data_IF_442933162978
#
_entry.id   IF_442933162978
#
_cell.length_a   1.000
_cell.length_b   1.000
_cell.length_c   1.000
_cell.angle_alpha   90.00
_cell.angle_beta   90.00
_cell.angle_gamma   90.00
#
_symmetry.space_group_name_H-M   'P 1'
#
loop_
_entity.id
_entity.type
_entity.pdbx_description
1 polymer ?
#
# COMPACT_ATOMS: atom_id res chain seq x y z
N UNK A 1 -10.48 -4.99 7.02
CA UNK A 1 -9.57 -6.43 5.96
C UNK A 1 -9.26 -5.44 5.08
N UNK A 2 -7.95 -5.71 4.73
CA UNK A 2 -7.10 -4.47 3.72
C UNK A 2 -6.53 -5.52 2.46
N UNK A 3 -6.52 -5.39 1.29
CA UNK A 3 -6.77 -5.31 0.51
C UNK A 3 -5.67 -4.47 -0.58
N UNK A 4 -4.46 -4.89 -1.03
CA UNK A 4 -3.03 -4.35 -1.90
C UNK A 4 -3.54 -4.98 -3.10
N UNK A 5 -3.78 -4.24 -4.29
CA UNK A 5 -3.93 -4.39 -5.36
C UNK A 5 -3.16 -3.93 -6.47
N UNK A 6 -2.54 -4.54 -7.54
CA UNK A 6 -1.58 -3.54 -8.68
C UNK A 6 -2.48 -3.63 -9.71
N UNK A 7 -2.00 -3.01 -10.54
CA UNK A 7 -2.89 -2.90 -12.50
C UNK A 7 -1.60 -2.43 -13.22
N UNK A 8 -1.76 -2.83 -14.22
CA UNK A 8 -0.93 -2.24 -15.45
C UNK A 8 -1.59 -0.75 -16.17
N UNK A 9 -3.07 -0.83 -15.66
CA UNK A 9 -3.46 0.43 -15.94
C UNK A 9 -3.93 1.36 -14.88
N UNK A 10 -4.19 2.57 -15.40
CA UNK A 10 -4.76 3.56 -14.31
C UNK A 10 -6.07 3.07 -13.92
N UNK A 11 -6.67 2.44 -13.69
CA UNK A 11 -8.01 1.75 -13.45
C UNK A 11 -9.40 2.81 -12.79
N UNK A 12 -8.57 3.89 -11.50
CA UNK A 12 -9.16 4.44 -11.30
C UNK A 12 -9.34 5.98 -12.07
N UNK A 13 -8.71 5.55 -13.26
CA UNK A 13 -8.85 7.25 -14.58
C UNK A 13 -9.37 6.45 -15.52
N UNK A 14 -9.39 4.99 -15.87
CA UNK A 14 -9.90 4.64 -17.46
C UNK A 14 -11.41 5.33 -17.16
N UNK A 15 -11.97 5.86 -18.10
CA UNK A 15 -13.39 6.25 -18.24
C UNK A 15 -13.26 6.64 -19.58
N UNK A 16 -14.50 6.87 -20.79
CA UNK A 16 -15.39 7.38 -21.72
C UNK A 16 -13.96 8.25 -22.27
N UNK A 17 -13.82 9.52 -21.54
CA UNK A 17 -12.76 10.37 -21.84
C UNK A 17 -11.24 10.00 -21.76
N UNK A 18 -10.66 9.09 -21.42
CA UNK A 18 -9.58 8.60 -20.63
C UNK A 18 -9.52 7.28 -21.22
N UNK A 19 -8.95 6.93 -22.33
CA UNK A 19 -8.75 5.65 -22.66
C UNK A 19 -7.55 5.37 -23.62
N UNK A 20 -5.99 5.63 -23.00
CA UNK A 20 -4.67 5.51 -22.90
C UNK A 20 -4.74 4.05 -23.98
N UNK A 21 -3.95 3.83 -24.77
CA UNK A 21 -4.03 3.10 -25.70
C UNK A 21 -2.95 1.83 -25.50
N UNK A 22 -1.74 2.31 -24.21
CA UNK A 22 -0.77 1.99 -23.97
C UNK A 22 -0.45 2.28 -22.57
N UNK A 23 0.02 0.60 -21.72
CA UNK A 23 0.19 0.83 -20.40
C UNK A 23 1.13 2.00 -20.01
N UNK A 24 1.07 2.57 -18.81
CA UNK A 24 1.92 3.36 -18.44
C UNK A 24 3.25 2.78 -17.48
N UNK A 25 4.18 3.27 -18.39
CA UNK A 25 5.40 2.69 -17.44
C UNK A 25 5.44 2.63 -15.84
N UNK A 26 4.37 2.77 -15.19
CA UNK A 26 4.72 2.31 -13.66
C UNK A 26 3.13 1.77 -13.53
N UNK A 27 3.17 1.11 -12.56
CA UNK A 27 1.71 0.19 -12.27
C UNK A 27 1.44 1.11 -11.49
N UNK A 28 -0.13 0.82 -11.53
CA UNK A 28 -1.25 1.85 -10.45
C UNK A 28 -0.88 0.78 -9.28
N UNK A 29 -0.50 1.24 -7.94
CA UNK A 29 -0.99 0.35 -6.78
C UNK A 29 -2.13 0.70 -6.15
N UNK A 30 -2.95 0.23 -5.24
CA UNK A 30 -4.40 0.69 -5.01
C UNK A 30 -4.37 -0.53 -3.91
N UNK A 31 -4.57 0.09 -2.26
CA UNK A 31 -5.38 -0.39 -1.50
C UNK A 31 -6.79 -0.43 -1.50
N UNK A 32 -7.48 -1.81 -1.15
CA UNK A 32 -8.74 -1.65 -0.86
C UNK A 32 -9.17 -2.07 0.00
N UNK A 33 -10.05 -1.53 0.86
CA UNK A 33 -10.36 -2.50 2.04
C UNK A 33 -12.07 -1.94 2.45
N UNK A 34 -12.39 -2.64 3.80
CA UNK A 34 -13.89 -2.34 4.69
C UNK A 34 -13.86 -1.23 5.25
N UNK A 35 -14.20 -0.33 5.42
CA UNK A 35 -14.40 0.74 7.12
C UNK A 35 -15.32 0.09 7.93
N UNK A 36 -15.41 0.79 8.99
CA UNK A 36 -16.09 0.27 9.87
C UNK A 36 -17.43 0.57 9.56
N UNK A 37 -18.06 1.57 8.59
CA UNK A 37 -19.28 1.45 8.43
C UNK A 37 -19.97 0.49 7.01
N UNK A 38 -18.62 -0.52 7.01
CA UNK A 38 -18.66 -1.69 5.87
C UNK A 38 -18.88 -0.93 4.64
N UNK A 39 -18.47 0.16 4.27
CA UNK A 39 -17.87 0.77 2.87
C UNK A 39 -17.06 0.08 2.53
N UNK A 40 -16.76 -0.34 1.51
CA UNK A 40 -15.41 -0.67 0.51
C UNK A 40 -15.03 0.85 0.15
N UNK A 41 -13.33 1.14 0.67
CA UNK A 41 -13.04 2.43 0.12
C UNK A 41 -11.26 1.81 -0.48
N UNK A 42 -11.28 2.88 -1.28
CA UNK A 42 -9.82 2.62 -2.17
C UNK A 42 -8.92 3.71 -1.80
N UNK A 43 -7.49 3.46 -1.70
CA UNK A 43 -6.41 4.45 -1.95
C UNK A 43 -5.26 4.07 -2.39
N UNK A 44 -4.99 5.21 -4.17
CA UNK A 44 -4.12 5.04 -4.68
C UNK A 44 -2.26 4.79 -3.39
N UNK A 45 -1.63 3.87 -4.08
CA UNK A 45 -0.69 3.88 -2.74
C UNK A 45 0.99 4.45 -3.80
N UNK A 46 1.74 4.72 -3.39
CA UNK A 46 3.32 4.62 -3.60
C UNK A 46 3.60 3.69 -3.56
N UNK A 47 4.70 2.93 -4.96
CA UNK A 47 5.23 1.41 -4.77
C UNK A 47 5.78 1.34 -3.30
N UNK A 48 6.52 2.03 -2.67
CA UNK A 48 7.27 1.81 -1.55
C UNK A 48 5.92 1.55 -0.23
N UNK A 49 5.14 1.96 -0.41
CA UNK A 49 3.55 1.78 0.80
C UNK A 49 2.94 0.39 -0.17
N UNK A 50 2.55 0.15 -1.44
CA UNK A 50 2.15 -0.67 -1.57
C UNK A 50 2.77 -2.62 -1.54
N UNK A 51 4.28 -2.00 -1.44
CA UNK A 51 5.37 -3.07 -0.55
C UNK A 51 5.33 -3.58 0.31
N UNK A 52 4.63 -2.78 1.56
CA UNK A 52 4.46 -2.65 2.83
C UNK A 52 3.28 -3.31 2.87
N UNK A 53 2.55 -2.99 2.45
CA UNK A 53 1.25 -3.62 2.89
C UNK A 53 0.87 -5.09 2.35
N UNK A 54 1.63 -5.79 1.38
CA UNK A 54 1.67 -6.80 0.80
C UNK A 54 2.61 -7.37 1.78
N UNK A 55 3.42 -7.02 2.42
CA UNK A 55 4.24 -7.74 3.72
C UNK A 55 3.38 -7.67 5.29
N UNK A 56 2.57 -6.99 5.29
CA UNK A 56 1.52 -6.85 6.45
C UNK A 56 0.55 -7.84 6.46
N UNK A 57 0.25 -7.84 4.73
CA UNK A 57 -1.09 -9.02 4.63
C UNK A 57 -0.43 -10.34 5.08
N UNK A 58 0.99 -10.83 4.42
CA UNK A 58 1.16 -12.02 4.44
C UNK A 58 1.52 -12.33 5.73
N UNK A 59 1.25 -11.27 7.05
CA UNK A 59 1.63 -11.52 8.19
C UNK A 59 2.87 -10.95 9.26
N UNK A 60 3.77 -10.70 8.22
CA UNK A 60 4.72 -10.16 8.50
C UNK A 60 5.32 -8.99 9.76
N UNK A 61 5.81 -9.67 10.79
CA UNK A 61 6.00 -8.75 11.85
C UNK A 61 6.21 -6.86 11.07
N UNK A 62 5.93 -6.12 11.77
CA UNK A 62 5.81 -4.65 11.79
C UNK A 62 7.16 -4.20 11.35
N UNK A 63 7.97 -4.88 12.12
CA UNK A 63 9.74 -4.01 12.09
C UNK A 63 10.21 -5.00 11.20
N UNK A 64 10.48 -6.21 10.59
CA UNK A 64 10.64 -7.09 9.60
C UNK A 64 10.42 -6.78 8.44
N UNK A 65 8.80 -6.11 7.89
CA UNK A 65 8.12 -6.04 7.19
C UNK A 65 9.20 -4.68 6.63
N UNK A 66 9.43 -3.70 7.62
CA UNK A 66 10.05 -2.32 7.45
C UNK A 66 11.77 -2.21 7.39
N UNK A 67 12.36 -3.61 7.68
CA UNK A 67 14.04 -3.63 7.51
C UNK A 67 13.96 -4.27 6.03
N UNK A 68 13.23 -5.52 5.68
CA UNK A 68 13.58 -6.29 4.43
C UNK A 68 13.06 -5.02 2.89
N UNK A 69 12.04 -3.78 3.65
CA UNK A 69 11.61 -2.71 2.56
C UNK A 69 12.74 -1.96 2.37
N UNK A 70 13.38 -1.92 3.33
CA UNK A 70 14.48 -1.02 3.78
C UNK A 70 15.57 -1.16 2.48
N UNK A 71 15.89 -2.55 2.91
CA UNK A 71 16.53 -3.12 1.92
C UNK A 71 16.58 -3.55 0.82
N UNK A 72 15.66 -3.85 0.57
CA UNK A 72 15.21 -4.08 -0.66
C UNK A 72 15.13 -3.00 -1.66
N UNK A 73 14.54 -1.47 -0.83
CA UNK A 73 14.81 -0.51 -1.87
C UNK A 73 15.66 0.11 -2.01
N UNK A 74 16.96 0.03 -1.17
CA UNK A 74 18.63 0.40 -0.97
C UNK A 74 18.52 1.56 -0.19
N UNK A 75 17.06 1.86 0.83
CA UNK A 75 17.12 2.69 1.68
C UNK A 75 17.91 2.45 2.89
N UNK A 76 18.47 3.72 3.85
CA UNK A 76 19.52 3.60 4.96
C UNK A 76 18.05 3.46 6.37
N UNK A 77 17.76 2.01 6.56
CA UNK A 77 16.58 2.05 8.12
C UNK A 77 17.26 2.72 9.06
N UNK A 78 17.42 4.47 9.28
CA UNK A 78 17.97 5.48 9.71
C UNK A 78 16.46 6.02 10.93
N UNK A 79 16.21 7.25 11.69
CA UNK A 79 15.91 7.63 12.32
C UNK A 79 14.20 8.54 11.24
N UNK A 80 15.19 8.49 10.16
CA UNK A 80 13.99 9.22 9.27
C UNK A 80 13.01 8.68 8.16
N UNK A 81 13.75 7.10 7.98
CA UNK A 81 12.68 6.13 7.26
C UNK A 81 11.74 5.95 8.60
N UNK A 82 12.24 5.12 9.38
CA UNK A 82 11.30 5.04 10.76
C UNK A 82 10.26 5.86 11.01
N UNK A 83 10.53 7.24 11.12
CA UNK A 83 9.41 8.12 11.49
C UNK A 83 8.60 8.25 10.17
N UNK A 84 8.77 8.07 8.84
CA UNK A 84 8.25 7.86 7.66
C UNK A 84 7.07 6.73 7.99
N UNK A 85 7.96 5.75 8.38
CA UNK A 85 6.86 4.80 8.26
C UNK A 85 5.95 4.47 8.77
N UNK A 86 6.42 4.97 10.30
CA UNK A 86 5.20 5.21 11.27
C UNK A 86 4.22 6.20 11.18
N UNK A 87 4.31 7.22 10.75
CA UNK A 87 3.44 8.32 10.24
C UNK A 87 2.50 7.37 8.93
N UNK A 88 2.88 6.88 7.84
CA UNK A 88 2.14 5.74 6.99
C UNK A 88 1.62 5.21 8.05
N UNK A 89 1.72 4.35 8.42
CA UNK A 89 1.00 3.20 9.55
C UNK A 89 0.17 4.07 10.51
N UNK A 90 0.45 5.04 10.97
CA UNK A 90 -0.59 6.17 12.07
C UNK A 90 -1.58 6.29 11.33
N UNK A 91 -1.68 6.91 9.74
CA UNK A 91 -2.21 7.05 8.84
C UNK A 91 -3.61 6.33 8.60
N UNK A 92 -2.25 4.77 8.11
CA UNK A 92 -3.36 3.51 7.83
C UNK A 92 -4.52 3.03 8.97
N UNK A 93 -4.00 3.16 10.01
CA UNK A 93 -4.93 3.13 11.61
C UNK A 93 -6.16 3.92 11.71
N UNK A 94 -5.88 5.60 11.12
CA UNK A 94 -6.67 6.55 11.08
C UNK A 94 -7.88 6.46 10.35
N UNK A 95 -7.42 5.35 8.95
CA UNK A 95 -8.23 5.34 8.00
C UNK A 95 -9.41 3.80 8.50
N UNK A 96 -8.98 3.01 9.45
CA UNK A 96 -9.71 1.71 9.67
C UNK A 96 -9.23 0.47 8.81
N UNK A 97 -7.56 0.89 8.50
CA UNK A 97 -7.15 0.13 7.35
C UNK A 97 -6.56 -1.24 8.93
N UNK A 98 -7.25 -2.37 8.53
CA UNK A 98 -6.49 -3.40 9.07
C UNK A 98 -5.71 -4.55 8.61
N UNK A 99 -4.75 -5.16 8.54
CA UNK A 99 -4.55 -6.37 7.80
C UNK A 99 -4.24 -7.54 9.13
N UNK A 100 -4.70 -8.90 8.23
CA UNK A 100 -4.77 -9.96 9.14
C UNK A 100 -3.61 -10.04 9.90
N UNK A 101 -3.94 -10.40 11.25
CA UNK A 101 -2.50 -10.90 12.02
C UNK A 101 -1.43 -12.12 11.17
N UNK A 102 -0.35 -12.59 11.43
CA UNK A 102 0.38 -13.54 11.02
C UNK A 102 -0.21 -14.75 11.50
N UNK A 103 -0.28 -15.86 11.05
CA UNK A 103 -0.96 -17.30 11.46
C UNK A 103 0.14 -18.00 11.96
#
# INVERSE_FOLDING_TARGET
MAWPLVYAWPVQRLSADYRPTEPPAEPTCLLAWRDREERVRFQQLSPFAYHLALRLQAGQPHLEAQLDLAEVSGLAADKHYFAHARALLDDWQRQDICFPPAT
#
